data_IF_673426516143
#
_entry.id   IF_673426516143
#
_cell.length_a   1.000
_cell.length_b   1.000
_cell.length_c   1.000
_cell.angle_alpha   90.00
_cell.angle_beta   90.00
_cell.angle_gamma   90.00
#
_symmetry.space_group_name_H-M   'P 1'
#
loop_
_entity.id
_entity.type
_entity.pdbx_description
1 polymer ?
#
# COMPACT_ATOMS: atom_id res chain seq x y z
N UNK A 1 1.22 -7.60 21.30
CA UNK A 1 1.79 -7.90 20.30
C UNK A 1 1.36 -8.92 19.26
N UNK A 2 0.16 -8.90 19.35
CA UNK A 2 -0.28 -10.13 18.25
C UNK A 2 -1.36 -9.03 17.19
N UNK A 3 -1.29 -7.59 17.49
CA UNK A 3 -1.83 -6.50 16.68
C UNK A 3 -1.11 -6.39 15.38
N UNK A 4 0.46 -6.68 15.70
CA UNK A 4 1.19 -5.99 14.19
C UNK A 4 1.22 -7.54 13.20
N UNK A 5 0.48 -9.22 13.47
CA UNK A 5 0.61 -9.79 12.94
C UNK A 5 -0.83 -9.80 11.98
N UNK A 6 -1.90 -8.58 12.25
CA UNK A 6 -2.89 -8.84 10.92
C UNK A 6 -2.66 -7.92 9.56
N UNK A 7 -1.57 -7.06 9.80
CA UNK A 7 -0.73 -6.43 8.32
C UNK A 7 0.32 -7.24 8.04
N UNK A 8 0.92 -8.25 8.57
CA UNK A 8 1.66 -8.99 8.51
C UNK A 8 0.47 -10.84 7.66
N UNK A 9 -0.05 -11.38 8.40
CA UNK A 9 -0.79 -12.50 8.15
C UNK A 9 -2.06 -12.20 7.00
N UNK A 10 -1.40 -11.15 5.94
CA UNK A 10 -2.13 -11.08 4.63
C UNK A 10 -1.31 -11.60 3.41
N UNK A 11 -0.85 -12.96 4.13
CA UNK A 11 0.19 -13.64 2.68
C UNK A 11 0.31 -15.02 2.72
N UNK A 12 -0.97 -15.56 3.28
CA UNK A 12 -1.33 -16.56 2.85
C UNK A 12 -2.66 -17.37 2.33
N UNK A 13 -2.62 -17.13 0.85
CA UNK A 13 -3.22 -17.79 0.28
C UNK A 13 -2.71 -17.03 -1.20
N UNK A 14 -2.33 -17.96 -2.51
CA UNK A 14 -2.32 -19.42 -2.53
C UNK A 14 -0.49 -19.91 -3.15
N UNK A 15 0.11 -20.59 -2.60
CA UNK A 15 1.87 -20.99 -3.52
C UNK A 15 0.65 -21.64 -4.79
N UNK A 16 1.16 -21.41 -5.84
CA UNK A 16 0.64 -22.27 -7.47
C UNK A 16 2.01 -22.00 -7.93
N UNK A 17 2.49 -22.77 -8.21
CA UNK A 17 3.84 -23.68 -8.63
C UNK A 17 4.27 -22.49 -10.06
N UNK A 18 4.51 -21.16 -10.27
CA UNK A 18 5.05 -20.83 -11.23
C UNK A 18 6.16 -21.95 -12.46
N UNK A 19 5.05 -22.72 -12.91
CA UNK A 19 6.35 -23.40 -14.14
C UNK A 19 7.48 -22.55 -14.54
N UNK A 20 8.54 -22.99 -14.50
CA UNK A 20 9.63 -22.59 -15.20
C UNK A 20 9.53 -22.58 -16.72
N UNK A 21 9.96 -21.53 -17.14
CA UNK A 21 9.72 -22.03 -19.36
C UNK A 21 11.39 -21.87 -19.29
N UNK A 22 12.13 -22.83 -19.46
CA UNK A 22 13.45 -22.82 -19.80
C UNK A 22 13.39 -21.49 -21.57
N UNK A 23 14.42 -20.94 -21.43
CA UNK A 23 15.37 -19.96 -22.02
C UNK A 23 16.06 -20.28 -23.39
N UNK A 24 15.31 -20.90 -24.31
CA UNK A 24 16.32 -20.49 -25.60
C UNK A 24 15.66 -19.67 -26.90
N UNK A 25 16.13 -18.87 -26.74
CA UNK A 25 15.37 -17.62 -28.32
C UNK A 25 16.10 -16.36 -28.18
N UNK A 26 16.48 -16.13 -29.47
CA UNK A 26 16.79 -14.56 -29.86
C UNK A 26 16.59 -13.16 -29.62
N UNK A 27 17.34 -12.16 -29.22
CA UNK A 27 17.01 -11.08 -28.79
C UNK A 27 16.60 -10.02 -29.96
N UNK A 28 15.17 -9.50 -30.37
CA UNK A 28 14.53 -8.25 -30.62
C UNK A 28 13.10 -8.09 -30.56
N UNK A 29 13.10 -6.57 -29.95
CA UNK A 29 12.41 -6.09 -29.07
C UNK A 29 12.14 -6.23 -28.06
N UNK A 30 12.73 -6.06 -26.54
CA UNK A 30 12.28 -5.62 -25.40
C UNK A 30 12.09 -4.16 -24.53
N UNK A 31 10.92 -3.91 -24.61
CA UNK A 31 10.55 -2.89 -23.23
C UNK A 31 11.24 -3.47 -22.00
N UNK A 32 12.38 -2.59 -21.72
CA UNK A 32 12.58 -2.74 -20.17
C UNK A 32 11.66 -2.49 -19.25
N UNK A 33 12.10 -3.85 -18.09
CA UNK A 33 11.32 -3.37 -16.80
C UNK A 33 11.73 -2.33 -15.73
N UNK A 34 11.13 -2.04 -14.84
CA UNK A 34 11.46 -1.22 -13.76
C UNK A 34 12.70 -1.42 -12.95
N UNK A 35 12.59 -2.89 -13.12
CA UNK A 35 14.21 -3.58 -12.67
C UNK A 35 15.37 -3.49 -13.54
N UNK A 36 15.14 -3.07 -14.16
CA UNK A 36 16.21 -3.11 -15.87
C UNK A 36 15.89 -4.43 -15.98
N UNK A 37 15.27 -5.53 -15.85
CA UNK A 37 15.14 -6.92 -16.28
C UNK A 37 14.87 -6.91 -17.74
N UNK A 38 15.26 -7.69 -18.39
CA UNK A 38 14.52 -7.91 -20.05
C UNK A 38 13.38 -8.85 -19.70
N UNK A 39 12.12 -8.22 -20.46
CA UNK A 39 10.78 -9.16 -20.29
C UNK A 39 11.07 -10.47 -21.18
N UNK A 40 10.61 -11.36 -20.72
CA UNK A 40 9.86 -12.17 -22.29
C UNK A 40 8.46 -11.42 -23.06
N UNK A 41 8.47 -11.94 -23.96
CA UNK A 41 7.29 -11.77 -25.12
C UNK A 41 5.88 -12.74 -23.87
N UNK A 42 5.73 -13.55 -23.53
CA UNK A 42 4.98 -14.03 -22.13
C UNK A 42 5.01 -13.15 -20.95
N UNK A 43 6.07 -12.27 -20.79
CA UNK A 43 5.86 -11.84 -19.62
C UNK A 43 5.28 -10.28 -20.12
N UNK A 44 5.71 -9.98 -20.96
CA UNK A 44 5.01 -8.55 -21.71
C UNK A 44 3.44 -8.88 -21.74
N UNK A 45 2.77 -9.83 -22.50
CA UNK A 45 1.73 -10.19 -22.78
C UNK A 45 1.07 -10.17 -21.04
N UNK A 46 1.56 -10.98 -20.56
CA UNK A 46 0.66 -11.39 -19.25
C UNK A 46 0.77 -10.04 -18.75
N UNK A 47 1.85 -8.71 -18.39
CA UNK A 47 1.40 -7.53 -18.12
C UNK A 47 0.17 -6.35 -18.67
N UNK A 48 0.34 -6.83 -20.22
CA UNK A 48 -0.60 -6.42 -21.39
C UNK A 48 -2.22 -7.20 -20.93
N UNK A 49 -2.12 -8.46 -20.57
CA UNK A 49 -3.92 -8.57 -19.88
C UNK A 49 -3.96 -9.19 -18.37
N UNK A 50 -3.41 -8.62 -17.66
CA UNK A 50 -3.68 -8.25 -16.26
C UNK A 50 -4.71 -7.67 -15.90
N UNK A 51 -5.39 -6.79 -16.75
CA UNK A 51 -6.32 -5.88 -16.43
C UNK A 51 -7.73 -7.00 -16.99
N UNK A 52 -7.53 -7.29 -17.83
CA UNK A 52 -9.03 -8.28 -18.42
C UNK A 52 -8.57 -9.64 -17.76
N UNK A 53 -7.49 -10.27 -17.54
CA UNK A 53 -7.52 -11.61 -16.48
C UNK A 53 -8.59 -11.01 -15.57
N UNK A 54 -8.30 -10.07 -14.83
CA UNK A 54 -8.78 -9.57 -13.20
C UNK A 54 -10.71 -9.43 -13.88
N UNK A 55 -10.66 -8.51 -15.01
CA UNK A 55 -12.29 -8.33 -15.31
C UNK A 55 -12.60 -9.61 -15.85
N UNK A 56 -12.25 -10.78 -16.17
CA UNK A 56 -12.69 -12.15 -16.16
C UNK A 56 -12.85 -12.77 -15.08
N UNK A 57 -11.98 -12.67 -14.31
CA UNK A 57 -11.93 -13.07 -13.30
C UNK A 57 -13.56 -12.18 -12.21
N UNK A 58 -14.08 -11.09 -12.35
CA UNK A 58 -14.74 -10.67 -11.24
C UNK A 58 -16.11 -11.29 -11.71
N UNK A 59 -16.52 -12.18 -13.01
CA UNK A 59 -17.44 -12.87 -14.02
C UNK A 59 -18.18 -13.82 -12.60
N UNK A 60 -16.72 -14.68 -12.59
CA UNK A 60 -16.67 -15.96 -11.69
C UNK A 60 -17.04 -15.63 -10.27
N UNK A 61 -16.62 -14.41 -10.08
CA UNK A 61 -16.34 -13.68 -8.40
C UNK A 61 -17.16 -12.29 -8.45
N UNK A 62 -18.52 -12.28 -8.87
CA UNK A 62 -20.08 -11.63 -8.75
C UNK A 62 -20.42 -11.92 -7.33
N UNK A 63 -21.18 -10.98 -7.27
CA UNK A 63 -22.15 -10.83 -6.20
C UNK A 63 -21.57 -11.20 -4.79
N UNK A 64 -20.72 -10.79 -5.00
CA UNK A 64 -19.38 -10.47 -3.50
C UNK A 64 -20.12 -9.79 -2.58
N UNK A 65 -21.05 -8.87 -2.75
CA UNK A 65 -22.07 -7.45 -1.39
C UNK A 65 -23.01 -8.75 -1.44
N UNK A 66 -23.71 -9.44 -2.10
CA UNK A 66 -24.75 -9.80 -1.91
C UNK A 66 -24.70 -10.54 -0.59
N UNK A 67 -23.79 -11.62 -0.49
CA UNK A 67 -22.80 -12.83 0.04
C UNK A 67 -22.08 -11.96 1.28
N UNK A 68 -21.88 -10.82 1.35
CA UNK A 68 -21.14 -10.35 2.21
C UNK A 68 -21.55 -10.54 3.92
N UNK A 69 -21.02 -10.96 4.48
CA UNK A 69 -21.95 -10.98 6.04
C UNK A 69 -20.75 -11.07 7.15
N UNK A 70 -21.02 -10.15 8.02
CA UNK A 70 -20.25 -9.90 9.12
C UNK A 70 -19.28 -11.56 9.68
N UNK A 71 -18.37 -11.59 10.42
CA UNK A 71 -17.67 -11.95 10.53
C UNK A 71 -16.93 -13.32 9.86
N UNK A 72 -17.29 -13.02 8.50
CA UNK A 72 -17.01 -13.32 7.21
C UNK A 72 -16.27 -12.89 6.37
N UNK A 73 -16.09 -11.75 6.44
CA UNK A 73 -15.32 -10.42 5.39
C UNK A 73 -13.95 -10.89 4.64
N UNK A 74 -13.43 -10.91 5.29
CA UNK A 74 -11.84 -12.02 5.06
C UNK A 74 -12.51 -13.06 3.80
N UNK A 75 -13.45 -14.05 3.86
CA UNK A 75 -13.71 -14.80 3.08
C UNK A 75 -14.47 -14.47 1.93
N UNK A 76 -14.85 -13.27 1.64
CA UNK A 76 -15.58 -13.22 0.40
C UNK A 76 -15.33 -13.10 -0.89
N UNK A 77 -15.79 -13.62 -1.82
CA UNK A 77 -15.23 -13.83 -3.29
C UNK A 77 -15.10 -12.20 -4.04
N UNK A 78 -14.90 -11.14 -3.05
CA UNK A 78 -14.11 -10.22 -3.52
C UNK A 78 -12.74 -9.55 -3.19
N UNK A 79 -12.13 -10.96 -2.66
CA UNK A 79 -10.59 -11.18 -2.37
C UNK A 79 -9.94 -11.97 -3.09
N UNK A 80 -10.62 -12.55 -4.49
CA UNK A 80 -10.05 -13.73 -5.32
C UNK A 80 -10.04 -13.20 -6.55
N UNK A 81 -9.93 -11.63 -6.56
CA UNK A 81 -9.77 -10.77 -7.94
C UNK A 81 -9.21 -9.62 -7.07
N UNK A 82 -8.18 -8.40 -8.23
CA UNK A 82 -8.06 -7.67 -7.64
C UNK A 82 -9.10 -6.74 -8.36
N UNK A 83 -9.49 -5.62 -8.06
CA UNK A 83 -10.94 -4.82 -7.89
C UNK A 83 -10.48 -3.31 -8.58
N UNK A 84 -11.29 -2.78 -9.18
CA UNK A 84 -11.44 -1.96 -9.64
C UNK A 84 -12.07 -0.58 -8.37
N UNK A 85 -11.58 0.91 -8.25
CA UNK A 85 -11.55 1.01 -7.47
C UNK A 85 -12.75 1.39 -6.92
N UNK A 86 -13.96 1.64 -8.33
CA UNK A 86 -15.33 1.31 -8.22
C UNK A 86 -15.86 0.12 -7.04
N UNK A 87 -15.40 -0.82 -7.73
CA UNK A 87 -15.83 -2.03 -6.66
C UNK A 87 -14.72 -1.97 -5.41
N UNK A 88 -13.74 -1.61 -5.32
CA UNK A 88 -12.97 -1.21 -3.63
C UNK A 88 -14.19 -0.48 -2.96
N UNK A 89 -14.79 0.53 -3.42
CA UNK A 89 -15.47 1.72 -2.42
C UNK A 89 -16.63 1.39 -2.21
N UNK A 90 -17.32 -0.02 -3.37
CA UNK A 90 -18.80 -0.23 -3.06
C UNK A 90 -18.61 -1.68 -2.31
N UNK A 91 -17.29 -2.10 -1.95
CA UNK A 91 -17.07 -3.32 -0.75
C UNK A 91 -16.68 -2.59 0.53
N UNK A 92 -15.79 -1.65 0.70
CA UNK A 92 -16.03 -0.53 1.84
C UNK A 92 -16.64 0.26 2.20
N UNK A 93 -17.66 0.62 1.33
CA UNK A 93 -19.28 1.10 1.57
C UNK A 93 -19.82 0.35 2.16
N UNK A 94 -20.27 -1.04 2.05
CA UNK A 94 -20.87 -2.14 2.33
C UNK A 94 -20.38 -2.65 4.02
N UNK A 95 -19.10 -2.75 3.85
CA UNK A 95 -18.69 -2.86 5.20
C UNK A 95 -18.48 -1.62 6.51
N UNK A 96 -18.89 -0.25 5.61
CA UNK A 96 -19.59 0.69 6.93
C UNK A 96 -21.13 0.58 6.90
N UNK A 97 -21.75 0.23 5.97
CA UNK A 97 -23.43 -0.14 6.33
C UNK A 97 -23.31 -1.22 7.06
N UNK A 98 -22.46 -2.07 7.29
CA UNK A 98 -22.78 -3.48 7.88
C UNK A 98 -21.82 -3.34 9.68
N UNK A 99 -21.27 -2.42 10.01
CA UNK A 99 -20.72 -2.27 10.97
C UNK A 99 -20.55 -0.68 11.60
N UNK A 100 -21.86 0.25 11.51
CA UNK A 100 -21.65 1.63 11.56
C UNK A 100 -21.48 2.43 13.02
N UNK A 101 -21.04 1.39 14.08
CA UNK A 101 -20.60 1.42 15.24
C UNK A 101 -18.96 1.26 15.25
N UNK A 102 -18.50 0.62 14.20
CA UNK A 102 -17.37 0.28 14.37
C UNK A 102 -16.31 1.14 13.32
N UNK A 103 -17.34 1.36 12.31
CA UNK A 103 -16.45 2.14 10.96
C UNK A 103 -17.07 3.15 10.34
N UNK A 104 -16.14 3.79 10.45
CA UNK A 104 -16.53 5.35 9.54
C UNK A 104 -15.65 5.66 8.41
N UNK A 105 -16.49 6.78 7.86
CA UNK A 105 -15.46 7.19 6.43
C UNK A 105 -15.10 8.79 6.99
N UNK A 106 -14.24 9.04 6.50
CA UNK A 106 -13.76 10.43 6.54
C UNK A 106 -13.05 10.80 5.44
N UNK A 107 -13.16 11.88 4.69
CA UNK A 107 -12.37 12.30 3.50
C UNK A 107 -11.12 12.84 4.09
N UNK A 108 -10.18 12.78 3.70
CA UNK A 108 -8.51 12.87 4.25
C UNK A 108 -7.92 13.95 3.09
N UNK A 109 -8.24 14.23 1.73
CA UNK A 109 -7.79 14.32 0.64
C UNK A 109 -8.35 14.50 -0.22
N UNK A 110 -8.26 15.09 -1.66
CA UNK A 110 -8.83 14.84 -3.15
C UNK A 110 -7.41 14.79 -3.80
N UNK A 111 -8.13 13.94 -4.99
CA UNK A 111 -7.19 13.66 -6.30
C UNK A 111 -7.00 14.50 -7.38
N UNK A 112 -5.80 14.72 -8.11
CA UNK A 112 -6.10 15.63 -9.13
C UNK A 112 -7.03 16.07 -10.21
N UNK A 113 -7.78 14.84 -10.48
CA UNK A 113 -9.01 14.70 -10.75
C UNK A 113 -10.14 15.29 -10.01
N UNK A 114 -10.32 15.94 -8.75
CA UNK A 114 -10.81 15.78 -8.16
C UNK A 114 -12.18 14.67 -6.92
N UNK A 115 -11.38 13.56 -7.02
CA UNK A 115 -11.94 12.33 -6.53
C UNK A 115 -11.68 12.56 -4.86
N UNK A 116 -12.42 12.18 -3.75
CA UNK A 116 -12.21 12.72 -2.42
C UNK A 116 -11.58 11.13 -2.34
N UNK A 117 -10.04 11.60 -1.47
CA UNK A 117 -9.89 10.17 -0.58
C UNK A 117 -10.34 9.91 0.33
N UNK A 118 -10.49 8.80 0.58
CA UNK A 118 -11.50 8.75 2.17
C UNK A 118 -10.30 7.86 3.78
N UNK A 119 -10.18 7.80 4.46
CA UNK A 119 -9.71 7.19 5.42
C UNK A 119 -10.97 6.51 5.97
N UNK A 120 -10.95 4.89 6.58
CA UNK A 120 -12.05 4.06 6.75
C UNK A 120 -11.26 3.98 8.62
N UNK A 121 -12.05 4.82 9.38
CA UNK A 121 -12.11 4.98 10.66
C UNK A 121 -12.33 3.45 11.69
N UNK A 122 -11.70 2.64 11.57
CA UNK A 122 -11.72 1.27 12.75
C UNK A 122 -11.67 1.69 14.40
N UNK A 123 -12.88 1.35 15.03
CA UNK A 123 -12.57 1.46 16.52
C UNK A 123 -13.49 0.17 17.28
N UNK A 124 -13.50 -0.56 18.00
CA UNK A 124 -13.87 -1.50 18.80
C UNK A 124 -14.61 -0.94 19.21
N UNK A 125 -15.76 -0.44 18.62
CA UNK A 125 -17.08 0.21 19.63
C UNK A 125 -16.84 1.15 20.98
N UNK A 126 -15.28 1.67 20.91
CA UNK A 126 -15.05 2.69 21.89
C UNK A 126 -14.17 3.83 21.19
N UNK A 127 -14.05 5.06 21.29
CA UNK A 127 -12.91 5.33 20.66
C UNK A 127 -11.56 5.66 21.72
N UNK A 128 -10.59 5.46 20.95
CA UNK A 128 -9.45 5.07 21.78
C UNK A 128 -8.19 6.68 21.64
N UNK A 129 -7.37 6.52 22.80
CA UNK A 129 -6.62 7.99 22.65
C UNK A 129 -5.54 7.71 21.26
N UNK A 130 -5.44 6.76 21.10
CA UNK A 130 -4.40 6.66 20.22
C UNK A 130 -4.68 5.64 19.20
N UNK A 131 -4.00 6.23 18.01
CA UNK A 131 -4.46 6.00 16.57
C UNK A 131 -3.31 5.16 15.71
N UNK A 132 -3.59 4.59 14.63
CA UNK A 132 -2.25 4.00 13.97
C UNK A 132 -2.99 4.17 12.70
N UNK A 133 -2.08 4.47 11.20
CA UNK A 133 -2.66 5.07 10.31
C UNK A 133 -2.02 4.23 9.05
N UNK A 134 -2.84 3.53 8.42
CA UNK A 134 -2.42 2.38 6.86
C UNK A 134 -2.78 2.75 5.71
N UNK A 135 -2.49 2.71 4.53
CA UNK A 135 -1.89 3.31 3.82
C UNK A 135 -1.62 2.48 2.91
N UNK A 136 -2.25 2.48 1.17
CA UNK A 136 -2.04 1.29 0.43
C UNK A 136 -1.84 2.22 -0.86
N UNK A 137 -1.78 1.93 -1.92
CA UNK A 137 -1.44 2.11 -3.57
C UNK A 137 -0.86 3.71 -3.72
N UNK A 138 -0.21 4.18 -3.20
CA UNK A 138 0.42 5.34 -3.29
C UNK A 138 1.26 5.56 -4.63
N UNK A 139 1.92 3.82 -4.85
CA UNK A 139 1.67 3.32 -6.56
C UNK A 139 0.97 3.18 -7.42
N UNK A 140 0.58 3.33 -8.15
CA UNK A 140 -0.67 2.49 -8.74
C UNK A 140 -0.36 1.27 -9.67
N UNK A 141 0.18 0.69 -9.81
CA UNK A 141 0.48 -0.83 -10.12
C UNK A 141 0.57 -2.00 -9.42
N UNK A 142 0.60 -1.42 -7.71
CA UNK A 142 1.08 -2.52 -6.82
C UNK A 142 -0.21 -2.73 -6.10
N UNK A 143 -1.08 -3.29 -7.19
CA UNK A 143 -2.76 -4.25 -6.63
C UNK A 143 -2.96 -4.71 -5.26
N UNK A 144 -1.86 -5.42 -5.46
CA UNK A 144 -1.74 -6.45 -4.32
C UNK A 144 -1.64 -5.48 -3.19
N UNK A 145 -0.71 -4.45 -2.68
CA UNK A 145 -0.55 -3.83 -1.66
C UNK A 145 -2.13 -3.14 -1.12
N UNK A 146 -2.81 -2.76 -2.05
CA UNK A 146 -4.23 -2.57 -1.98
C UNK A 146 -5.00 -3.71 -1.46
N UNK A 147 -4.83 -4.79 -1.95
CA UNK A 147 -6.04 -5.58 -1.78
C UNK A 147 -5.40 -6.57 -0.28
N UNK A 148 -3.83 -6.28 0.26
CA UNK A 148 -3.85 -6.89 1.45
C UNK A 148 -4.58 -5.60 2.37
N UNK A 149 -4.15 -4.60 1.90
CA UNK A 149 -5.10 -3.58 3.07
C UNK A 149 -6.14 -3.78 3.05
N UNK A 150 -6.93 -3.97 2.47
CA UNK A 150 -8.32 -4.63 2.57
C UNK A 150 -8.65 -5.80 3.11
N UNK A 151 -7.87 -6.82 3.11
CA UNK A 151 -8.42 -7.96 3.76
C UNK A 151 -7.66 -8.15 4.71
N UNK A 152 -6.70 -7.01 5.80
CA UNK A 152 -6.12 -6.48 6.81
C UNK A 152 -7.65 -5.96 7.25
N UNK A 153 -8.08 -4.93 6.76
CA UNK A 153 -9.01 -4.40 7.51
C UNK A 153 -11.01 -4.79 7.52
N UNK A 154 -10.85 -6.09 6.59
CA UNK A 154 -12.08 -7.35 6.85
C UNK A 154 -11.49 -8.90 7.73
N UNK A 155 -10.45 -8.73 7.88
CA UNK A 155 -9.86 -9.71 9.10
C UNK A 155 -10.22 -9.19 10.76
N UNK A 156 -9.80 -8.25 10.18
CA UNK A 156 -9.89 -7.27 12.12
C UNK A 156 -11.51 -7.17 12.30
N UNK A 157 -12.15 -6.87 11.65
CA UNK A 157 -13.62 -6.71 11.38
C UNK A 157 -14.12 -7.75 11.88
N UNK A 158 -13.68 -8.94 10.84
CA UNK A 158 -14.00 -10.53 11.23
C UNK A 158 -13.69 -10.97 12.70
N UNK A 159 -12.42 -10.49 13.42
CA UNK A 159 -11.86 -11.05 14.29
C UNK A 159 -12.77 -10.48 15.66
N UNK A 160 -13.16 -9.31 15.57
CA UNK A 160 -14.02 -8.28 16.33
C UNK A 160 -15.38 -9.11 16.23
N UNK A 161 -16.16 -9.58 15.22
CA UNK A 161 -17.40 -10.10 15.39
C UNK A 161 -17.77 -11.27 15.54
N UNK A 162 -16.35 -11.82 15.92
CA UNK A 162 -16.29 -13.58 16.44
C UNK A 162 -15.32 -13.25 17.95
N UNK A 163 -15.41 -11.77 19.05
CA UNK A 163 -14.68 -11.63 19.57
C UNK A 163 -13.59 -12.36 20.22
N UNK A 164 -12.41 -12.15 18.90
CA UNK A 164 -11.52 -11.90 19.05
C UNK A 164 -10.46 -10.52 19.98
N UNK A 165 -9.47 -11.02 20.24
CA UNK A 165 -8.68 -9.84 20.19
C UNK A 165 -7.58 -9.16 19.17
N UNK A 166 -7.90 -7.92 18.57
CA UNK A 166 -7.33 -7.24 17.97
C UNK A 166 -5.98 -6.01 18.35
N UNK A 167 -5.87 -5.37 17.12
CA UNK A 167 -5.33 -4.17 17.32
C UNK A 167 -6.48 -3.02 17.61
N UNK A 168 -7.45 -3.16 17.42
CA UNK A 168 -8.08 -2.12 17.52
C UNK A 168 -9.25 -2.02 19.37
N UNK A 169 -8.73 -2.98 20.22
CA UNK A 169 -8.71 -2.73 21.39
C UNK A 169 -8.20 -1.92 22.37
N UNK A 170 -6.85 -1.70 21.73
CA UNK A 170 -5.93 -0.67 21.93
C UNK A 170 -5.78 0.70 21.48
N UNK A 171 -5.70 0.91 19.77
CA UNK A 171 -5.45 1.43 19.15
C UNK A 171 -6.91 1.69 18.03
N UNK A 172 -7.08 3.28 17.96
CA UNK A 172 -8.20 3.61 16.73
C UNK A 172 -7.36 2.99 15.38
N UNK A 173 -8.08 2.40 14.24
CA UNK A 173 -6.95 2.22 13.07
C UNK A 173 -7.63 2.89 11.62
N UNK A 174 -6.75 3.75 11.19
CA UNK A 174 -7.30 4.40 10.08
C UNK A 174 -6.26 3.28 9.19
N UNK A 175 -7.69 3.10 7.76
CA UNK A 175 -7.55 2.65 6.32
C UNK A 175 -7.51 3.35 5.44
N UNK A 176 -6.83 3.21 4.66
CA UNK A 176 -6.58 4.18 3.69
C UNK A 176 -6.72 3.14 2.10
N UNK A 177 -7.66 2.77 1.50
CA UNK A 177 -7.24 1.74 0.77
C UNK A 177 -6.82 1.78 -0.77
N UNK A 178 -7.39 3.42 -1.05
CA UNK A 178 -6.34 3.74 -2.43
C UNK A 178 -5.60 4.94 -2.12
N UNK A 179 -4.64 5.68 -2.28
CA UNK A 179 -3.98 7.09 -2.35
C UNK A 179 -4.24 7.53 -3.70
N UNK A 180 -3.55 6.96 -4.48
CA UNK A 180 -3.44 6.98 -6.00
C UNK A 180 -4.80 6.84 -6.76
N UNK A 181 -6.05 7.51 -6.46
CA UNK A 181 -7.26 6.72 -7.26
C UNK A 181 -6.96 7.07 -8.71
N UNK A 182 -6.63 8.28 -8.71
CA UNK A 182 -6.68 8.52 -10.47
C UNK A 182 -5.43 7.70 -11.28
N UNK A 183 -3.91 6.87 -10.54
CA UNK A 183 -3.28 6.73 -11.25
C UNK A 183 -3.64 5.34 -11.48
N UNK A 184 -4.45 5.01 -10.39
CA UNK A 184 -4.69 3.23 -10.38
C UNK A 184 -6.05 3.13 -11.50
N UNK A 185 -6.82 4.34 -11.39
CA UNK A 185 -7.58 3.70 -12.72
C UNK A 185 -7.42 3.90 -14.31
N UNK A 186 -5.92 4.68 -14.74
CA UNK A 186 -5.23 5.25 -15.32
C UNK A 186 -4.54 3.37 -15.37
N UNK A 187 -4.36 2.47 -14.40
CA UNK A 187 -3.81 1.10 -14.42
C UNK A 187 -4.46 0.31 -14.85
N UNK A 188 -5.72 0.27 -14.54
CA UNK A 188 -6.94 -0.61 -15.36
C UNK A 188 -6.92 -0.31 -16.89
N UNK A 189 -6.69 0.97 -17.48
CA UNK A 189 -6.42 0.91 -18.80
C UNK A 189 -5.27 0.38 -19.62
N UNK A 190 -6.15 0.30 -21.20
CA UNK A 190 -5.25 -1.01 -22.09
C UNK A 190 -3.88 -0.66 -21.76
N UNK A 191 -2.74 -1.21 -21.55
CA UNK A 191 -1.63 -0.87 -22.23
C UNK A 191 -0.76 -0.29 -20.78
N UNK A 192 -1.67 0.22 -19.58
CA UNK A 192 -1.01 0.96 -18.50
C UNK A 192 -0.82 0.23 -17.14
N UNK A 193 -1.24 -0.57 -17.49
CA UNK A 193 -0.62 -1.51 -15.94
C UNK A 193 -0.02 -1.41 -14.74
N UNK A 194 1.19 -1.18 -15.34
CA UNK A 194 2.68 -0.79 -15.12
C UNK A 194 2.59 1.15 -14.50
N UNK A 195 1.24 1.75 -14.77
CA UNK A 195 1.22 3.56 -14.43
C UNK A 195 1.53 2.71 -12.92
N UNK A 196 2.70 3.77 -12.60
CA UNK A 196 3.05 3.98 -10.88
C UNK A 196 2.50 5.66 -10.49
N UNK A 197 2.58 7.08 -11.16
CA UNK A 197 2.42 8.18 -11.05
C UNK A 197 0.88 8.52 -11.16
N UNK A 198 0.11 9.61 -10.24
CA UNK A 198 -1.35 10.17 -9.85
C UNK A 198 -0.89 10.46 -12.00
N UNK A 199 -2.38 11.68 -11.88
CA UNK A 199 -3.00 11.81 -12.79
C UNK A 199 -1.53 12.99 -13.29
N UNK A 200 -1.07 13.42 -12.53
CA UNK A 200 0.61 14.42 -13.19
C UNK A 200 1.05 13.59 -13.29
N UNK A 201 1.40 12.66 -13.63
CA UNK A 201 2.63 12.16 -13.82
C UNK A 201 3.71 12.30 -12.75
N UNK A 202 3.23 12.38 -11.57
CA UNK A 202 4.57 12.27 -10.09
C UNK A 202 4.50 11.03 -9.54
N UNK A 203 5.65 11.11 -8.90
CA UNK A 203 5.50 9.35 -8.05
C UNK A 203 5.33 10.77 -6.85
N UNK A 204 3.84 10.06 -6.04
CA UNK A 204 3.55 10.29 -4.75
C UNK A 204 4.80 9.96 -4.09
N UNK A 205 5.39 9.12 -3.71
CA UNK A 205 6.43 8.77 -2.86
C UNK A 205 7.68 9.56 -2.98
N UNK A 206 7.89 10.38 -3.96
CA UNK A 206 8.64 11.23 -3.88
C UNK A 206 8.45 12.78 -3.61
N UNK A 207 7.11 12.90 -3.44
CA UNK A 207 6.33 14.52 -3.41
C UNK A 207 6.41 14.96 -2.08
N UNK A 208 6.61 14.10 -0.93
CA UNK A 208 6.96 14.83 0.25
C UNK A 208 7.58 15.54 0.89
N UNK A 209 7.60 17.08 1.90
CA UNK A 209 8.38 17.81 2.12
C UNK A 209 9.99 16.88 2.36
N UNK A 210 11.23 17.33 1.98
CA UNK A 210 12.19 17.19 1.84
C UNK A 210 12.91 17.61 3.11
N UNK A 211 13.81 16.94 3.74
CA UNK A 211 14.44 17.74 4.98
C UNK A 211 16.08 17.67 4.61
N UNK A 212 16.54 17.13 3.71
CA UNK A 212 17.59 16.92 3.18
C UNK A 212 18.01 17.11 1.64
N UNK A 213 19.20 17.81 0.84
CA UNK A 213 19.12 18.31 -0.49
C UNK A 213 18.98 17.26 -1.04
N UNK A 214 18.02 16.54 -2.17
CA UNK A 214 18.08 15.50 -3.04
C UNK A 214 19.43 16.19 -4.16
N UNK A 215 20.55 15.69 -4.16
CA UNK A 215 21.60 15.85 -5.17
C UNK A 215 20.99 15.73 -6.91
N UNK A 216 20.25 14.68 -6.87
CA UNK A 216 19.48 15.14 -8.31
C UNK A 216 18.87 15.82 -8.73
N UNK A 217 19.00 17.35 -8.86
CA UNK A 217 18.22 18.64 -9.13
C UNK A 217 17.29 18.39 -10.16
N UNK A 218 17.46 17.68 -11.26
CA UNK A 218 16.96 17.68 -12.60
C UNK A 218 16.48 15.67 -13.09
N UNK A 219 15.54 15.88 -12.48
CA UNK A 219 14.53 14.43 -12.75
C UNK A 219 13.41 14.62 -13.29
N UNK A 220 13.61 14.29 -15.03
CA UNK A 220 12.95 14.63 -15.94
C UNK A 220 10.89 14.21 -15.92
N UNK A 221 9.64 14.66 -16.64
CA UNK A 221 9.08 14.14 -16.46
C UNK A 221 8.75 12.32 -16.62
N UNK A 222 9.35 12.23 -17.57
CA UNK A 222 9.46 11.04 -18.16
C UNK A 222 10.06 9.98 -17.18
N UNK A 223 10.55 10.46 -16.15
CA UNK A 223 11.62 9.60 -15.16
C UNK A 223 10.20 8.75 -14.06
N UNK A 224 10.16 7.17 -13.58
CA UNK A 224 9.18 6.49 -12.87
C UNK A 224 9.36 7.35 -11.68
N UNK A 225 10.55 8.36 -11.22
CA UNK A 225 10.35 8.81 -10.22
C UNK A 225 10.78 10.50 -10.00
N UNK A 226 10.03 11.20 -10.69
CA UNK A 226 9.45 12.03 -10.93
C UNK A 226 8.73 12.96 -9.58
N UNK A 227 9.49 13.84 -9.26
CA UNK A 227 9.30 14.17 -7.72
C UNK A 227 8.14 15.34 -7.56
N UNK A 228 7.51 15.73 -9.12
CA UNK A 228 6.66 17.02 -9.40
C UNK A 228 7.71 18.17 -9.07
N UNK A 229 7.00 19.65 -9.64
CA UNK A 229 7.52 20.50 -9.62
C UNK A 229 8.27 21.06 -8.21
N UNK A 230 7.64 20.84 -6.82
CA UNK A 230 8.14 21.02 -5.94
C UNK A 230 7.30 19.67 -4.64
N UNK A 231 8.14 20.39 -3.84
CA UNK A 231 7.93 18.90 -2.56
C UNK A 231 6.04 19.48 -2.51
N UNK A 232 5.47 18.55 -1.83
CA UNK A 232 3.80 18.79 -1.78
C UNK A 232 3.37 19.50 -3.03
N UNK A 233 3.17 18.77 -4.03
CA UNK A 233 2.89 19.72 -5.02
C UNK A 233 1.52 19.12 -5.56
N UNK A 234 1.12 17.99 -5.14
CA UNK A 234 -0.06 17.20 -5.65
C UNK A 234 -0.98 17.47 -4.42
N UNK A 235 -2.19 17.16 -5.13
CA UNK A 235 -3.25 17.78 -4.06
C UNK A 235 -3.50 16.22 -3.19
N UNK A 236 -3.20 15.38 -3.66
CA UNK A 236 -2.88 14.17 -2.82
C UNK A 236 -1.97 14.22 -1.34
N UNK A 237 -1.15 14.71 -1.92
CA UNK A 237 -0.01 15.19 -0.44
C UNK A 237 -0.33 16.09 0.31
N UNK A 238 -0.88 16.86 -0.53
CA UNK A 238 -0.99 18.12 0.65
C UNK A 238 -2.06 17.83 1.51
N UNK A 239 -3.52 17.10 1.17
CA UNK A 239 -4.62 17.14 1.94
C UNK A 239 -3.93 15.81 2.39
N UNK A 240 -3.36 15.05 2.52
CA UNK A 240 -2.94 14.10 3.46
C UNK A 240 -2.12 14.74 4.27
N UNK A 241 -1.05 15.53 4.53
CA UNK A 241 0.16 16.05 4.72
C UNK A 241 -0.61 16.80 5.94
N UNK A 242 -1.91 17.18 5.48
CA UNK A 242 -2.91 18.50 6.13
C UNK A 242 -3.37 17.59 7.23
N UNK A 243 -4.46 16.66 6.73
CA UNK A 243 -4.78 15.59 7.62
C UNK A 243 -3.79 15.00 8.89
N UNK A 244 -2.80 14.27 8.13
CA UNK A 244 -1.73 14.20 9.35
C UNK A 244 -1.41 14.91 10.44
N UNK A 245 -1.38 16.25 10.03
CA UNK A 245 -0.49 16.95 10.51
C UNK A 245 -1.89 17.14 11.96
N UNK A 246 -2.79 17.32 11.65
CA UNK A 246 -4.57 18.06 12.81
C UNK A 246 -4.60 16.73 13.44
N UNK A 247 -4.88 15.48 12.78
CA UNK A 247 -4.59 14.36 13.92
C UNK A 247 -3.51 13.64 14.50
N UNK A 248 -2.07 14.34 14.70
CA UNK A 248 -0.86 14.45 15.08
C UNK A 248 -0.94 13.88 16.78
N UNK A 249 -2.02 14.37 16.88
CA UNK A 249 -1.85 14.39 18.60
C UNK A 249 -2.42 13.14 19.10
N UNK A 250 -3.16 12.38 18.46
CA UNK A 250 -3.76 11.23 18.57
C UNK A 250 -2.90 9.70 17.17
N UNK A 251 -2.23 10.43 16.55
CA UNK A 251 -1.49 9.31 15.64
C UNK A 251 -0.40 8.51 16.09
N UNK A 252 -0.26 7.67 16.57
CA UNK A 252 0.89 7.01 17.16
C UNK A 252 2.14 6.44 16.73
N UNK A 253 1.66 6.35 14.85
CA UNK A 253 2.71 5.16 13.95
C UNK A 253 1.58 5.18 12.74
N UNK A 254 2.51 5.09 12.10
CA UNK A 254 2.37 4.64 10.27
C UNK A 254 2.64 3.72 9.70
N UNK A 255 2.08 3.03 8.34
CA UNK A 255 2.26 2.23 7.68
C UNK A 255 2.11 2.40 6.62
N UNK A 256 3.20 2.50 5.40
CA UNK A 256 2.67 2.89 4.20
C UNK A 256 2.81 1.18 3.16
N UNK A 257 1.97 0.74 2.67
CA UNK A 257 2.18 -0.66 2.11
C UNK A 257 2.46 -0.18 0.59
N UNK A 258 3.41 -0.90 0.36
CA UNK A 258 4.18 -0.95 -0.90
C UNK A 258 4.18 -2.37 -1.48
N UNK A 259 4.58 -2.77 -2.55
CA UNK A 259 4.82 -4.22 -3.70
C UNK A 259 6.34 -3.73 -4.87
N UNK A 260 7.06 -4.52 -5.04
CA UNK A 260 7.21 -5.84 -4.31
C UNK A 260 9.15 -5.93 -3.84
N UNK A 261 9.36 -5.92 -2.64
CA UNK A 261 10.20 -6.71 -2.15
C UNK A 261 10.66 -7.76 -1.58
N UNK A 262 9.24 -8.03 -0.13
CA UNK A 262 9.36 -8.60 0.94
C UNK A 262 9.96 -8.29 2.13
N UNK A 263 10.02 -6.84 2.43
CA UNK A 263 10.83 -6.06 3.17
C UNK A 263 9.97 -5.39 4.25
N UNK A 264 10.67 -5.01 5.35
CA UNK A 264 9.71 -3.84 6.39
C UNK A 264 10.94 -3.13 6.33
N UNK A 265 10.82 -1.71 5.28
CA UNK A 265 11.47 -1.04 5.70
C UNK A 265 11.24 0.17 6.69
N UNK A 266 12.30 1.09 7.21
CA UNK A 266 12.06 1.78 8.07
C UNK A 266 12.90 2.98 8.20
N UNK A 267 12.71 4.81 8.41
CA UNK A 267 13.32 5.25 7.98
C UNK A 267 14.95 5.25 8.44
N UNK A 268 15.59 5.88 8.18
CA UNK A 268 15.79 6.44 6.99
C UNK A 268 15.59 6.28 5.71
N UNK A 269 14.93 6.74 4.43
CA UNK A 269 14.99 6.90 3.21
C UNK A 269 16.46 7.26 2.74
N UNK A 270 16.02 8.78 2.87
CA UNK A 270 17.25 9.47 1.92
C UNK A 270 18.82 9.40 2.97
N UNK A 271 19.13 8.89 3.18
CA UNK A 271 20.28 8.10 3.86
C UNK A 271 20.88 6.95 4.03
N UNK A 272 21.89 6.18 3.86
CA UNK A 272 22.48 5.04 4.28
C UNK A 272 22.87 5.52 5.57
N UNK A 273 22.84 6.78 6.45
CA UNK A 273 22.74 6.71 7.72
C UNK A 273 22.30 6.12 8.42
N UNK A 274 22.63 5.83 10.08
CA UNK A 274 21.62 5.55 11.18
C UNK A 274 20.47 6.29 11.09
N UNK A 275 19.79 5.77 11.97
CA UNK A 275 18.63 6.90 12.54
C UNK A 275 19.58 7.69 13.69
N UNK A 276 19.98 6.83 14.83
CA UNK A 276 21.27 8.16 16.17
C UNK A 276 19.77 8.02 16.91
N UNK A 277 20.00 8.26 18.05
CA UNK A 277 19.21 9.27 18.93
C UNK A 277 18.45 7.94 20.05
N UNK A 278 19.30 6.92 20.13
CA UNK A 278 18.51 5.77 20.75
C UNK A 278 17.51 5.11 19.88
N UNK A 279 17.02 5.65 18.66
CA UNK A 279 16.08 4.96 17.82
C UNK A 279 16.16 3.82 17.09
N UNK A 280 17.55 3.87 16.91
CA UNK A 280 18.02 2.50 16.03
C UNK A 280 17.55 1.30 16.73
N UNK A 281 17.83 0.84 17.74
CA UNK A 281 17.54 -0.53 18.02
C UNK A 281 15.79 -1.02 17.89
N UNK A 282 14.83 0.52 18.07
CA UNK A 282 13.82 0.21 18.57
C UNK A 282 12.77 -0.10 17.10
N UNK A 283 13.66 0.58 16.45
CA UNK A 283 13.15 0.40 14.49
C UNK A 283 13.72 -0.67 14.87
N UNK A 284 14.91 -1.57 14.92
CA UNK A 284 15.25 -2.63 14.38
C UNK A 284 14.39 -3.51 15.24
N UNK A 285 13.86 -3.51 16.20
CA UNK A 285 13.10 -4.14 16.75
C UNK A 285 12.14 -4.65 16.20
N UNK A 286 11.22 -2.97 16.37
CA UNK A 286 9.64 -3.03 15.50
C UNK A 286 9.84 -3.93 14.04
N UNK A 287 10.50 -3.80 13.06
CA UNK A 287 11.24 -4.03 12.05
C UNK A 287 10.94 -5.80 11.84
N UNK A 288 12.05 -6.52 12.92
CA UNK A 288 12.33 -7.59 13.00
C UNK A 288 10.70 -8.31 13.47
N UNK A 289 10.04 -7.49 14.56
CA UNK A 289 8.91 -8.36 15.14
C UNK A 289 7.65 -7.97 13.70
N UNK A 290 7.76 -6.91 12.91
CA UNK A 290 6.51 -7.24 11.53
C UNK A 290 7.00 -8.07 10.73
N UNK A 291 8.38 -8.13 10.39
CA UNK A 291 8.83 -9.13 9.36
C UNK A 291 8.69 -10.56 9.84
N UNK A 292 9.15 -10.91 11.25
CA UNK A 292 8.88 -12.22 11.75
C UNK A 292 7.13 -12.66 11.62
N UNK A 293 5.91 -11.53 11.75
CA UNK A 293 4.94 -11.83 11.67
C UNK A 293 4.35 -11.73 10.40
N UNK A 294 5.24 -11.33 9.29
CA UNK A 294 4.59 -11.04 8.05
C UNK A 294 5.20 -12.36 6.96
N UNK A 295 6.13 -13.52 7.62
CA UNK A 295 6.83 -14.60 7.22
C UNK A 295 8.10 -14.58 6.87
N UNK A 296 8.55 -15.86 6.53
CA UNK A 296 10.22 -16.26 6.47
C UNK A 296 10.71 -15.83 5.06
N UNK A 297 9.57 -14.67 4.34
CA UNK A 297 9.84 -14.17 3.11
C UNK A 297 10.34 -12.66 3.42
N UNK A 298 10.04 -12.12 4.71
CA UNK A 298 10.15 -10.63 4.87
C UNK A 298 11.22 -10.18 5.77
N UNK A 299 12.21 -9.23 5.26
CA UNK A 299 13.56 -8.83 5.42
C UNK A 299 13.25 -7.49 6.65
N UNK A 300 13.89 -7.04 7.65
CA UNK A 300 13.73 -5.74 8.06
C UNK A 300 15.00 -5.02 7.47
N UNK A 301 14.69 -3.79 7.57
CA UNK A 301 16.31 -2.83 6.85
C UNK A 301 15.69 -1.44 7.15
N UNK A 302 16.80 -0.36 7.13
CA UNK A 302 16.82 1.32 6.51
C UNK A 302 15.99 0.81 4.86
N UNK A 303 15.08 1.77 4.70
CA UNK A 303 14.91 2.32 3.66
C UNK A 303 16.12 2.66 2.46
N UNK A 304 16.92 3.54 2.84
CA UNK A 304 18.05 3.89 2.60
C UNK A 304 19.28 2.87 2.23
N UNK A 305 19.25 1.68 2.75
CA UNK A 305 19.85 0.58 2.30
C UNK A 305 19.59 -0.38 1.52
N UNK A 306 18.39 0.05 1.14
CA UNK A 306 17.95 -0.48 -0.12
C UNK A 306 18.23 0.07 -1.22
N UNK A 307 18.17 1.23 -1.15
CA UNK A 307 18.06 2.52 -2.29
C UNK A 307 17.71 3.71 -1.50
N UNK A 308 18.76 5.09 -1.67
CA UNK A 308 18.27 6.18 -1.13
C UNK A 308 17.19 6.78 -2.18
N UNK A 309 16.46 7.84 -1.51
CA UNK A 309 15.12 8.03 -1.79
C UNK A 309 14.69 9.19 -1.15
N UNK A 310 14.53 10.22 -1.66
CA UNK A 310 14.43 12.03 -1.41
C UNK A 310 12.51 11.58 -1.42
N UNK A 311 12.12 12.39 -0.41
CA UNK A 311 10.90 12.86 -0.43
C UNK A 311 9.41 11.91 -0.55
N UNK A 312 9.75 11.03 0.40
CA UNK A 312 9.16 9.56 0.80
C UNK A 312 8.53 9.73 2.46
N UNK A 313 7.29 9.20 1.93
CA UNK A 313 6.03 9.30 3.08
C UNK A 313 6.84 9.47 4.42
N UNK A 314 7.34 7.81 4.31
CA UNK A 314 8.22 7.73 5.48
C UNK A 314 9.47 8.24 6.36
N UNK A 315 9.77 8.95 6.08
CA UNK A 315 10.88 10.05 6.01
C UNK A 315 10.42 11.18 6.52
N UNK A 316 9.28 11.57 5.75
CA UNK A 316 8.48 12.86 6.10
C UNK A 316 8.02 12.53 7.55
N UNK A 317 6.83 11.49 7.96
CA UNK A 317 6.62 11.77 9.12
C UNK A 317 7.95 11.25 10.15
N UNK A 318 8.38 10.81 9.94
CA UNK A 318 9.54 10.47 11.31
C UNK A 318 10.27 11.98 11.26
N UNK A 319 10.76 12.72 10.62
CA UNK A 319 11.47 13.95 10.52
C UNK A 319 10.65 14.97 11.11
N UNK A 320 9.34 14.73 10.46
CA UNK A 320 8.46 16.07 11.72
C UNK A 320 8.09 15.30 12.69
N UNK A 321 7.34 14.62 13.21
CA UNK A 321 6.77 13.86 14.19
C UNK A 321 7.74 12.68 15.41
N UNK A 322 8.86 12.35 15.04
CA UNK A 322 9.40 11.46 15.66
C UNK A 322 8.68 10.31 16.32
N UNK A 323 7.70 10.02 15.39
CA UNK A 323 6.90 8.76 15.85
C UNK A 323 7.24 7.39 14.95
N UNK A 324 7.19 5.92 15.44
CA UNK A 324 7.25 5.18 14.45
C UNK A 324 6.43 5.09 12.98
N UNK A 325 6.87 4.91 11.96
CA UNK A 325 6.45 4.53 10.87
C UNK A 325 7.42 3.60 10.27
N UNK A 326 6.79 2.64 8.98
CA UNK A 326 7.25 1.32 8.90
C UNK A 326 6.22 1.20 7.26
N UNK A 327 7.15 0.96 6.15
CA UNK A 327 7.24 1.02 5.02
C UNK A 327 7.05 -0.84 4.73
N UNK A 328 5.79 -1.55 4.18
CA UNK A 328 5.96 -2.79 3.95
C UNK A 328 5.74 -2.92 2.45
N UNK A 329 6.95 -3.42 2.04
CA UNK A 329 6.81 -4.01 0.52
C UNK A 329 6.74 -5.43 0.55
N UNK A 330 5.65 -5.73 0.27
CA UNK A 330 4.69 -6.93 0.42
C UNK A 330 5.63 -7.85 -1.16
N UNK A 331 6.00 -9.38 -0.37
CA UNK A 331 7.01 -10.24 -1.07
C UNK A 331 6.38 -10.58 -2.39
N UNK A 332 6.87 -10.28 -3.17
CA UNK A 332 6.74 -10.89 -4.80
C UNK A 332 8.06 -10.41 -5.71
N UNK A 333 7.66 -10.72 -7.02
CA UNK A 333 9.24 -10.94 -8.10
C UNK A 333 8.58 -9.70 -9.09
N UNK A 334 7.37 -9.33 -9.22
CA UNK A 334 6.64 -8.55 -10.01
C UNK A 334 5.29 -7.89 -9.51
N UNK A 335 4.98 -7.06 -10.38
CA UNK A 335 3.60 -6.07 -10.41
C UNK A 335 2.34 -6.77 -10.53
N UNK A 336 2.43 -8.00 -11.52
CA UNK A 336 1.38 -8.85 -11.75
C UNK A 336 1.42 -9.86 -10.92
N UNK A 337 0.08 -9.99 -10.37
CA UNK A 337 -0.02 -11.31 -8.74
C UNK A 337 -0.89 -11.96 -9.15
N UNK A 338 -1.22 -13.26 -8.43
CA UNK A 338 -2.20 -13.98 -8.63
C UNK A 338 -2.98 -13.64 -7.03
N UNK A 339 -4.20 -13.57 -6.90
CA UNK A 339 -4.75 -13.36 -5.56
C UNK A 339 -5.17 -14.83 -5.33
#
# INVERSE_FOLDING_TARGET
MKAIAILALASSAAAFAAGDIDLNETTAGLLRGPDRKLLTNAQVQAIHNDADVNRHCHWANGGYLQTLKRGKYAASKFHNCFRTSAQIFDYVDELVAQNPTLLKREEISTTVRGKPIYAYKLTSGRSKKKSLYFQSLAHAREWIAGSSNLYALSSILDDIANGKKTAADKFNLYFVPIVNIDGYDISWTNGKRLQRKNANEVDLNRNWLQFTTNPKTKIPLTDETYPGPRPASEPETQGIAKWLHEKNSELSGWVDVHSVLGAILYPYGDTKDRIGNGDDEKFQRLGRNVAAAAGRNYRSQTAGSFGVAYGAFDDYLYRTYKKPVVTIEVAGRHFVAHV
#
